data_IF_742324144183
#
_entry.id   IF_742324144183
#
_cell.length_a   1.000
_cell.length_b   1.000
_cell.length_c   1.000
_cell.angle_alpha   90.00
_cell.angle_beta   90.00
_cell.angle_gamma   90.00
#
_symmetry.space_group_name_H-M   'P 1'
#
loop_
_entity.id
_entity.type
_entity.pdbx_description
1 polymer ?
#
# COMPACT_ATOMS: atom_id res chain seq x y z
N UNK A 1 -11.09 -10.80 11.85
CA UNK A 1 -10.37 -10.69 12.99
C UNK A 1 -9.23 -10.36 12.79
N UNK A 2 -8.51 -10.54 11.81
CA UNK A 2 -6.94 -11.01 11.03
C UNK A 2 -6.37 -9.33 9.96
N UNK A 3 -7.42 -8.77 9.88
CA UNK A 3 -7.05 -7.12 8.44
C UNK A 3 -7.05 -7.70 7.59
N UNK A 4 -7.19 -9.04 7.52
CA UNK A 4 -7.09 -9.58 5.89
C UNK A 4 -8.39 -9.09 5.15
N UNK A 5 -8.50 -8.30 3.81
CA UNK A 5 -9.37 -8.24 2.57
C UNK A 5 -9.79 -9.72 2.10
N UNK A 6 -10.93 -10.38 2.40
CA UNK A 6 -11.19 -11.69 1.79
C UNK A 6 -12.54 -11.30 0.95
N UNK A 7 -12.63 -11.89 -0.29
CA UNK A 7 -13.82 -11.90 -0.85
C UNK A 7 -15.16 -12.56 -0.16
N UNK A 8 -16.23 -12.17 -0.56
CA UNK A 8 -17.60 -12.17 0.42
C UNK A 8 -17.63 -14.10 0.65
N UNK A 9 -17.34 -14.09 -0.91
CA UNK A 9 -17.83 -15.92 -0.82
C UNK A 9 -16.45 -16.62 -0.18
N UNK A 10 -15.23 -15.99 -0.05
CA UNK A 10 -14.03 -16.79 0.81
C UNK A 10 -14.90 -17.10 2.68
N UNK A 11 -15.77 -16.43 2.87
CA UNK A 11 -16.01 -16.41 4.15
C UNK A 11 -17.11 -17.35 4.73
N UNK A 12 -16.54 -18.24 5.81
CA UNK A 12 -17.06 -19.42 6.46
C UNK A 12 -18.26 -18.91 7.78
N UNK A 13 -19.55 -19.09 7.76
CA UNK A 13 -19.99 -18.98 8.48
C UNK A 13 -19.99 -17.42 8.78
N UNK A 14 -20.09 -16.70 8.22
CA UNK A 14 -19.67 -15.05 8.22
C UNK A 14 -20.38 -14.39 9.51
N UNK A 15 -20.19 -13.68 10.54
CA UNK A 15 -20.87 -13.30 11.52
C UNK A 15 -20.37 -11.33 11.60
N UNK A 16 -21.56 -10.52 11.73
CA UNK A 16 -21.02 -9.25 12.12
C UNK A 16 -20.28 -9.11 13.41
N UNK A 17 -19.38 -8.32 13.52
CA UNK A 17 -18.47 -8.48 15.06
C UNK A 17 -19.09 -7.22 15.74
N UNK A 18 -19.87 -6.31 14.75
CA UNK A 18 -21.16 -4.87 15.59
C UNK A 18 -22.22 -5.33 16.11
N UNK A 19 -22.86 -6.86 15.45
CA UNK A 19 -24.27 -6.45 15.51
C UNK A 19 -24.89 -8.40 15.61
N UNK A 20 -23.72 -9.05 15.75
CA UNK A 20 -23.78 -10.68 15.97
C UNK A 20 -24.40 -11.39 14.46
N UNK A 21 -25.27 -10.70 13.70
CA UNK A 21 -26.37 -11.37 12.72
C UNK A 21 -24.98 -11.80 11.53
N UNK A 22 -26.02 -12.92 10.69
CA UNK A 22 -25.01 -13.30 9.67
C UNK A 22 -25.35 -12.14 8.28
N UNK A 23 -24.34 -11.52 7.52
CA UNK A 23 -24.62 -10.91 6.39
C UNK A 23 -25.70 -11.73 5.44
N UNK A 24 -25.83 -11.07 4.39
CA UNK A 24 -26.97 -11.96 3.23
C UNK A 24 -26.12 -11.09 2.02
N UNK A 25 -25.52 -12.33 1.19
CA UNK A 25 -25.62 -12.01 -0.47
C UNK A 25 -27.03 -11.12 -1.23
N UNK A 26 -26.31 -9.87 -1.46
CA UNK A 26 -27.59 -8.88 -2.62
C UNK A 26 -26.54 -8.55 -3.63
N UNK A 27 -27.41 -8.59 -4.74
CA UNK A 27 -26.95 -7.93 -6.31
C UNK A 27 -27.28 -6.64 -5.80
N UNK A 28 -25.93 -6.25 -6.52
CA UNK A 28 -25.70 -4.82 -6.73
C UNK A 28 -25.07 -4.49 -8.09
N UNK A 29 -25.74 -3.17 -8.34
CA UNK A 29 -25.27 -2.93 -10.14
C UNK A 29 -24.16 -1.38 -9.31
N UNK A 30 -23.57 -1.16 -10.15
CA UNK A 30 -22.62 -0.74 -10.08
C UNK A 30 -21.58 -0.22 -11.62
N UNK A 31 -20.81 0.82 -11.57
CA UNK A 31 -20.07 1.15 -13.02
C UNK A 31 -18.30 0.35 -12.44
N UNK A 32 -17.85 0.08 -13.27
CA UNK A 32 -16.27 -0.60 -12.99
C UNK A 32 -15.73 -0.32 -14.28
N UNK A 33 -14.27 0.23 -13.94
CA UNK A 33 -13.61 0.41 -14.79
C UNK A 33 -12.58 -1.12 -15.06
N UNK A 34 -12.43 -1.11 -17.04
CA UNK A 34 -12.28 -2.56 -17.08
C UNK A 34 -10.62 -2.69 -17.17
N UNK A 35 -10.20 -2.30 -15.90
CA UNK A 35 -8.76 -2.49 -15.28
C UNK A 35 -7.81 -3.78 -16.45
N UNK A 36 -8.36 -5.01 -16.55
CA UNK A 36 -7.66 -6.15 -17.62
C UNK A 36 -7.11 -5.24 -19.17
N UNK A 37 -8.43 -4.56 -19.69
CA UNK A 37 -7.96 -4.14 -20.97
C UNK A 37 -6.30 -3.03 -20.80
N UNK A 38 -5.98 -2.68 -19.46
CA UNK A 38 -4.68 -2.27 -19.36
C UNK A 38 -3.41 -2.82 -18.59
N UNK A 39 -3.55 -4.30 -19.45
CA UNK A 39 -2.57 -5.49 -18.70
C UNK A 39 -1.63 -5.08 -19.47
N UNK A 40 -1.19 -4.56 -20.66
CA UNK A 40 -0.02 -4.70 -21.43
C UNK A 40 0.54 -3.66 -20.92
N UNK A 41 -0.09 -2.38 -21.02
CA UNK A 41 0.43 -0.58 -20.32
C UNK A 41 0.86 -1.20 -19.11
N UNK A 42 -0.11 -1.71 -18.02
CA UNK A 42 0.61 -2.14 -16.84
C UNK A 42 2.24 -2.86 -16.76
N UNK A 43 1.91 -4.00 -17.45
CA UNK A 43 3.24 -4.60 -18.00
C UNK A 43 4.86 -3.89 -18.45
N UNK A 44 4.41 -3.01 -19.37
CA UNK A 44 4.73 -1.63 -19.43
C UNK A 44 5.45 -0.65 -18.36
N UNK A 45 4.64 -0.53 -17.99
CA UNK A 45 4.83 0.55 -16.46
C UNK A 45 5.76 -0.10 -15.43
N UNK A 46 5.38 -1.35 -15.16
CA UNK A 46 5.86 -2.22 -13.84
C UNK A 46 7.35 -2.39 -14.41
N UNK A 47 7.80 -2.65 -15.60
CA UNK A 47 9.24 -2.73 -16.14
C UNK A 47 10.35 -1.74 -15.90
N UNK A 48 9.13 -0.39 -16.55
CA UNK A 48 9.63 0.67 -16.21
C UNK A 48 10.27 1.39 -14.67
N UNK A 49 9.12 1.33 -13.92
CA UNK A 49 9.86 1.05 -12.37
C UNK A 49 10.76 -0.31 -11.82
N UNK A 50 10.91 -1.25 -12.20
CA UNK A 50 11.61 -2.11 -12.00
C UNK A 50 13.30 -2.02 -12.44
N UNK A 51 13.41 -1.20 -13.55
CA UNK A 51 14.34 -0.47 -13.84
C UNK A 51 15.17 0.85 -13.09
N UNK A 52 14.39 1.78 -12.51
CA UNK A 52 14.47 2.17 -11.60
C UNK A 52 14.84 1.87 -10.39
N UNK A 53 16.42 2.18 -10.18
CA UNK A 53 17.00 2.32 -9.18
C UNK A 53 16.55 2.85 -7.46
N UNK A 54 15.89 3.99 -7.99
CA UNK A 54 15.42 4.91 -6.76
C UNK A 54 13.67 4.02 -6.32
N UNK A 55 12.97 3.14 -7.31
CA UNK A 55 11.76 2.25 -6.69
C UNK A 55 11.95 1.06 -6.09
N UNK A 56 11.19 1.37 -4.88
CA UNK A 56 11.46 0.07 -3.77
C UNK A 56 10.89 -1.14 -4.47
N UNK A 57 12.21 -2.68 -4.29
CA UNK A 57 11.53 -3.67 -5.10
C UNK A 57 10.29 -4.08 -4.68
N UNK A 58 9.71 -3.48 -3.36
CA UNK A 58 8.58 -4.69 -2.83
C UNK A 58 7.05 -3.65 -3.77
N UNK A 59 7.04 -2.31 -4.75
CA UNK A 59 6.74 -2.26 -5.33
C UNK A 59 6.54 -2.45 -7.07
N UNK A 60 7.19 -3.26 -7.81
CA UNK A 60 7.21 -4.08 -8.98
C UNK A 60 7.16 -4.90 -8.67
N UNK A 61 7.35 -5.64 -7.48
CA UNK A 61 6.81 -7.54 -7.01
C UNK A 61 5.30 -7.55 -6.84
N UNK A 62 4.88 -6.45 -6.35
CA UNK A 62 3.41 -6.37 -6.03
C UNK A 62 2.27 -6.25 -6.99
N UNK A 63 2.60 -5.61 -8.02
CA UNK A 63 2.40 -5.16 -9.12
C UNK A 63 2.67 -6.53 -9.66
N UNK A 64 2.93 -6.87 -9.84
CA UNK A 64 3.66 -8.31 -10.98
C UNK A 64 2.56 -9.65 -10.34
N UNK A 65 2.18 -9.54 -9.23
CA UNK A 65 1.27 -10.06 -8.12
C UNK A 65 -0.07 -9.96 -9.28
N UNK A 66 -0.56 -9.00 -9.08
CA UNK A 66 -1.77 -9.17 -9.81
C UNK A 66 -2.22 -8.97 -11.64
N UNK A 67 -0.81 -8.99 -12.05
CA UNK A 67 -0.70 -9.40 -13.41
C UNK A 67 -0.31 -10.58 -13.84
N UNK A 68 0.20 -11.37 -13.26
CA UNK A 68 -0.04 -13.11 -13.05
C UNK A 68 -1.30 -13.91 -13.62
N UNK A 69 -0.97 -14.91 -13.93
CA UNK A 69 -2.41 -15.07 -14.66
C UNK A 69 -3.26 -15.92 -13.26
N UNK A 70 -4.42 -15.92 -13.50
CA UNK A 70 -5.05 -16.41 -12.35
C UNK A 70 -4.54 -17.45 -11.62
N UNK A 71 -4.70 -18.05 -10.36
CA UNK A 71 -4.21 -19.04 -9.72
C UNK A 71 -5.11 -19.36 -8.22
N UNK A 72 -5.19 -20.78 -7.98
CA UNK A 72 -5.90 -21.19 -6.46
C UNK A 72 -4.73 -22.10 -6.13
N UNK A 73 -4.89 -21.85 -4.81
CA UNK A 73 -3.58 -22.67 -3.58
C UNK A 73 -4.10 -23.42 -2.82
N UNK A 74 -3.98 -24.59 -3.38
CA UNK A 74 -4.52 -25.93 -2.33
C UNK A 74 -3.40 -26.38 -1.24
N UNK A 75 -3.91 -26.61 -0.05
CA UNK A 75 -3.11 -27.74 0.66
C UNK A 75 -1.97 -29.16 0.07
N UNK A 76 -1.44 -28.89 0.47
CA UNK A 76 -0.94 -30.60 0.32
C UNK A 76 -1.45 -32.03 0.57
N UNK A 77 -2.20 -31.42 1.63
CA UNK A 77 -3.05 -32.47 2.86
C UNK A 77 -4.39 -33.02 2.26
N UNK A 78 -4.46 -31.49 1.33
CA UNK A 78 -5.87 -31.58 0.51
C UNK A 78 -5.64 -32.26 -1.30
N UNK A 79 -4.53 -33.01 -1.09
CA UNK A 79 -4.51 -33.44 -2.56
C UNK A 79 -5.24 -34.33 -3.12
N UNK A 80 -5.43 -35.53 -2.57
CA UNK A 80 -6.10 -36.72 -2.95
C UNK A 80 -7.53 -36.43 -3.37
N UNK A 81 -8.11 -34.92 -2.65
CA UNK A 81 -9.41 -34.52 -2.46
C UNK A 81 -9.79 -33.73 -4.02
N UNK A 82 -8.55 -33.37 -4.47
CA UNK A 82 -8.11 -32.71 -5.79
C UNK A 82 -7.80 -33.23 -6.50
N UNK A 83 -7.39 -34.63 -6.58
CA UNK A 83 -7.49 -35.61 -7.41
C UNK A 83 -8.38 -36.07 -7.85
N UNK A 84 -9.46 -36.55 -6.66
CA UNK A 84 -10.80 -36.82 -7.30
C UNK A 84 -11.78 -35.64 -7.99
N UNK A 85 -11.97 -34.77 -8.01
CA UNK A 85 -12.56 -33.79 -8.86
C UNK A 85 -11.42 -33.03 -10.02
N UNK A 86 -10.39 -33.00 -10.26
CA UNK A 86 -9.61 -32.63 -11.04
C UNK A 86 -9.92 -32.51 -12.54
N UNK A 87 -11.27 -33.99 -12.80
CA UNK A 87 -11.43 -34.13 -14.10
C UNK A 87 -12.61 -32.77 -14.33
N UNK A 88 -13.47 -32.47 -13.43
CA UNK A 88 -14.33 -31.34 -13.39
C UNK A 88 -13.93 -29.83 -13.39
N UNK A 89 -12.45 -29.63 -13.30
CA UNK A 89 -11.76 -27.91 -13.41
C UNK A 89 -12.25 -27.79 -14.59
N UNK A 90 -12.18 -26.78 -15.45
CA UNK A 90 -12.06 -26.39 -15.88
C UNK A 90 -10.25 -26.38 -16.52
N UNK A 91 -10.11 -26.13 -17.75
CA UNK A 91 -8.46 -26.80 -18.46
C UNK A 91 -7.65 -25.55 -17.16
N UNK A 92 -6.27 -26.67 -16.68
CA UNK A 92 -5.77 -25.47 -15.58
C UNK A 92 -4.23 -26.39 -15.81
N UNK A 93 -3.00 -25.41 -15.63
CA UNK A 93 -2.08 -26.14 -15.17
C UNK A 93 -1.78 -26.53 -13.78
N UNK A 94 -0.90 -27.43 -13.61
CA UNK A 94 -1.11 -28.34 -11.70
C UNK A 94 0.52 -27.76 -11.93
N UNK A 95 0.97 -27.04 -11.13
CA UNK A 95 2.51 -26.35 -10.39
C UNK A 95 2.63 -27.40 -8.95
N UNK A 96 2.91 -28.10 -9.32
CA UNK A 96 3.44 -28.39 -7.36
C UNK A 96 4.64 -27.42 -6.21
N UNK A 97 3.66 -28.11 -5.20
CA UNK A 97 4.37 -27.81 -4.35
C UNK A 97 6.26 -27.50 -4.39
N UNK A 98 6.95 -26.49 -4.22
CA UNK A 98 7.72 -26.06 -3.86
C UNK A 98 8.54 -26.98 -2.77
N UNK A 99 10.08 -27.37 -3.12
CA UNK A 99 10.19 -27.36 -1.69
C UNK A 99 10.29 -26.37 -0.41
N UNK A 100 9.62 -26.75 0.28
CA UNK A 100 9.33 -26.23 1.81
C UNK A 100 7.52 -25.40 1.95
N UNK A 101 7.05 -25.21 0.58
CA UNK A 101 6.12 -24.88 0.20
C UNK A 101 4.84 -25.88 1.20
N UNK A 102 3.89 -25.21 2.12
CA UNK A 102 2.31 -26.11 2.10
C UNK A 102 1.67 -26.35 1.08
N UNK A 103 1.71 -25.73 0.07
CA UNK A 103 0.22 -25.89 -0.88
C UNK A 103 0.89 -25.81 -2.60
N UNK A 104 0.33 -26.54 -3.44
CA UNK A 104 0.44 -26.82 -4.54
C UNK A 104 -0.33 -25.58 -5.46
N UNK A 105 -0.27 -25.41 -6.77
CA UNK A 105 -0.76 -24.43 -7.28
C UNK A 105 -1.26 -24.74 -8.61
N UNK A 106 -2.64 -24.75 -9.09
CA UNK A 106 -3.77 -24.77 -10.24
C UNK A 106 -3.48 -23.10 -10.81
N UNK A 107 -2.87 -22.98 -12.08
CA UNK A 107 -3.05 -21.93 -12.86
C UNK A 107 -4.42 -21.72 -13.97
N UNK A 108 -4.89 -21.27 -14.15
CA UNK A 108 -6.00 -20.83 -14.92
C UNK A 108 -5.76 -19.80 -16.31
N UNK A 109 -6.31 -20.09 -17.52
CA UNK A 109 -6.00 -19.47 -18.58
C UNK A 109 -7.19 -17.99 -18.35
N UNK A 110 -8.10 -17.80 -17.54
CA UNK A 110 -9.30 -16.65 -17.44
C UNK A 110 -9.46 -17.28 -15.74
N UNK A 111 -9.95 -15.56 -15.50
CA UNK A 111 -10.46 -15.38 -14.03
C UNK A 111 -11.81 -16.15 -14.18
N UNK A 112 -12.76 -16.69 -15.25
CA UNK A 112 -13.59 -16.93 -15.15
C UNK A 112 -13.77 -18.61 -14.84
N UNK A 113 -12.63 -19.43 -15.74
CA UNK A 113 -12.31 -20.70 -15.42
C UNK A 113 -11.63 -20.58 -13.88
N UNK A 114 -11.02 -19.87 -13.18
CA UNK A 114 -10.78 -19.85 -11.73
C UNK A 114 -12.18 -19.81 -11.19
N UNK A 115 -12.98 -18.60 -11.28
CA UNK A 115 -13.91 -18.77 -10.35
C UNK A 115 -15.17 -20.32 -10.69
N UNK A 116 -15.05 -20.58 -11.82
CA UNK A 116 -15.60 -21.92 -12.21
C UNK A 116 -15.16 -23.01 -11.05
N UNK A 117 -13.77 -23.20 -11.06
CA UNK A 117 -12.94 -24.16 -10.38
C UNK A 117 -13.03 -23.57 -8.80
N UNK A 118 -13.46 -22.75 -8.10
CA UNK A 118 -13.51 -22.41 -7.04
C UNK A 118 -14.87 -22.98 -6.51
N UNK A 119 -16.13 -23.14 -7.26
CA UNK A 119 -17.33 -23.42 -7.33
C UNK A 119 -17.22 -24.94 -7.02
N UNK A 120 -15.96 -25.93 -8.00
CA UNK A 120 -16.26 -26.84 -8.00
C UNK A 120 -15.49 -27.58 -6.16
N UNK A 121 -14.31 -26.78 -6.75
CA UNK A 121 -13.47 -27.13 -5.02
C UNK A 121 -14.48 -27.01 -3.80
N UNK A 122 -15.20 -25.47 -3.89
CA UNK A 122 -16.27 -25.71 -2.74
C UNK A 122 -17.34 -26.64 -2.48
N UNK A 123 -17.93 -26.74 -3.50
CA UNK A 123 -19.00 -28.17 -3.52
C UNK A 123 -17.92 -29.08 -3.24
N UNK A 124 -16.86 -29.74 -3.42
CA UNK A 124 -16.22 -30.90 -2.81
C UNK A 124 -15.27 -30.75 -1.37
N UNK A 125 -15.61 -29.55 -0.65
CA UNK A 125 -15.18 -28.69 0.86
C UNK A 125 -13.81 -28.91 0.51
N UNK A 126 -13.18 -28.15 -0.48
CA UNK A 126 -11.37 -28.31 -0.30
C UNK A 126 -11.52 -26.72 -0.07
N UNK A 127 -10.72 -26.63 1.18
CA UNK A 127 -10.03 -25.62 1.29
C UNK A 127 -9.29 -24.64 0.24
N UNK A 128 -9.05 -23.53 -0.05
CA UNK A 128 -7.83 -22.95 -0.64
C UNK A 128 -8.26 -21.67 -0.66
N UNK A 129 -7.11 -20.83 -1.22
CA UNK A 129 -6.90 -19.74 -1.32
C UNK A 129 -6.46 -19.09 -2.82
N UNK A 130 -7.19 -18.18 -3.26
CA UNK A 130 -6.99 -17.54 -4.71
C UNK A 130 -5.73 -16.71 -4.22
N UNK A 131 -5.18 -16.67 -5.70
CA UNK A 131 -3.79 -15.14 -6.14
C UNK A 131 -4.66 -14.52 -6.39
N UNK A 132 -3.84 -13.22 -6.58
CA UNK A 132 -4.30 -12.26 -6.94
C UNK A 132 -4.46 -11.88 -8.21
N UNK A 133 -5.40 -11.31 -8.96
CA UNK A 133 -5.60 -10.99 -10.38
C UNK A 133 -5.76 -9.57 -10.68
N UNK A 134 -5.95 -9.32 -11.94
CA UNK A 134 -6.51 -7.95 -12.42
C UNK A 134 -7.90 -8.01 -12.78
N UNK A 135 -8.71 -7.68 -11.92
CA UNK A 135 -10.02 -7.45 -11.85
C UNK A 135 -10.51 -6.58 -12.20
N UNK A 136 -11.83 -5.59 -12.85
CA UNK A 136 -12.82 -5.03 -13.22
C UNK A 136 -12.69 -3.95 -11.89
N UNK A 137 -11.93 -2.64 -12.03
CA UNK A 137 -12.18 -1.78 -10.52
C UNK A 137 -13.68 -1.12 -10.18
N UNK A 138 -13.96 -1.33 -9.13
CA UNK A 138 -15.47 -0.40 -8.58
C UNK A 138 -15.07 0.62 -8.61
N UNK A 139 -16.27 1.62 -9.34
CA UNK A 139 -16.10 3.09 -9.36
C UNK A 139 -16.86 3.93 -8.71
N UNK A 140 -17.95 2.72 -8.57
CA UNK A 140 -19.72 3.62 -7.58
C UNK A 140 -20.19 2.55 -6.72
N UNK A 141 -20.34 3.39 -5.42
CA UNK A 141 -21.31 2.62 -4.30
C UNK A 141 -22.34 2.76 -4.26
N UNK A 142 -23.60 2.02 -3.61
CA UNK A 142 -24.76 2.15 -2.70
C UNK A 142 -25.03 2.83 -1.91
N UNK A 143 -24.37 3.49 -1.76
CA UNK A 143 -24.13 4.67 -0.16
C UNK A 143 -24.76 6.05 -0.20
N UNK A 144 -25.61 6.24 0.50
CA UNK A 144 -26.40 7.60 0.94
C UNK A 144 -25.33 8.75 0.67
N UNK A 145 -24.48 8.70 1.33
CA UNK A 145 -23.38 9.67 1.36
C UNK A 145 -22.17 9.65 0.50
N UNK A 146 -21.62 10.94 -0.23
CA UNK A 146 -20.60 11.44 -0.88
C UNK A 146 -21.11 11.47 -2.04
N UNK A 147 -20.09 11.20 -3.02
CA UNK A 147 -20.49 12.80 -4.46
C UNK A 147 -20.74 11.90 -5.24
N UNK A 148 -22.17 12.57 -5.63
CA UNK A 148 -23.09 12.05 -6.28
C UNK A 148 -22.48 11.56 -8.22
N UNK A 149 -22.54 10.06 -8.38
CA UNK A 149 -22.28 9.82 -9.43
C UNK A 149 -23.27 9.96 -10.55
N UNK A 150 -22.98 10.34 -12.20
CA UNK A 150 -24.02 10.54 -12.72
C UNK A 150 -24.85 9.69 -12.95
N UNK A 151 -26.36 10.12 -14.37
CA UNK A 151 -26.84 8.59 -14.15
C UNK A 151 -26.49 8.66 -15.50
N UNK A 152 -25.74 7.36 -15.96
CA UNK A 152 -25.74 7.10 -17.43
C UNK A 152 -26.18 5.37 -17.77
N UNK A 153 -26.67 4.90 -18.27
CA UNK A 153 -27.34 3.97 -18.85
C UNK A 153 -28.66 3.58 -17.70
N UNK A 154 -29.04 4.51 -17.30
CA UNK A 154 -30.02 4.11 -16.34
C UNK A 154 -30.00 3.62 -15.00
N UNK A 155 -28.42 3.69 -14.26
CA UNK A 155 -28.33 3.75 -12.84
C UNK A 155 -28.17 4.89 -12.45
N UNK A 156 -29.03 4.93 -11.39
CA UNK A 156 -29.57 5.74 -10.41
C UNK A 156 -29.19 5.64 -9.26
N UNK A 157 -28.83 6.68 -8.52
CA UNK A 157 -28.81 6.62 -6.81
C UNK A 157 -27.44 6.73 -6.79
N UNK A 158 -26.28 6.41 -7.65
CA UNK A 158 -25.03 5.62 -6.97
C UNK A 158 -24.14 6.86 -6.61
N UNK A 159 -23.47 6.83 -6.07
CA UNK A 159 -22.05 7.47 -5.45
C UNK A 159 -20.76 7.13 -5.90
N UNK A 160 -20.00 8.13 -5.82
CA UNK A 160 -18.63 7.76 -6.38
C UNK A 160 -17.91 7.10 -4.94
N UNK A 161 -17.71 5.99 -5.22
CA UNK A 161 -16.77 4.97 -4.17
C UNK A 161 -15.07 5.76 -3.45
N UNK A 162 -15.12 5.67 -2.44
CA UNK A 162 -14.19 6.67 -1.45
C UNK A 162 -13.02 6.03 -2.39
N UNK A 163 -12.36 4.75 -3.02
CA UNK A 163 -10.84 4.52 -3.68
C UNK A 163 -11.37 5.31 -4.58
N UNK A 164 -11.91 5.56 -5.39
CA UNK A 164 -11.53 6.29 -6.76
C UNK A 164 -11.37 7.86 -6.57
N UNK A 165 -12.11 8.31 -5.74
CA UNK A 165 -11.54 9.37 -5.44
C UNK A 165 -10.86 9.86 -4.87
N UNK A 166 -10.15 8.91 -3.93
CA UNK A 166 -8.83 9.23 -2.84
C UNK A 166 -7.88 8.98 -4.18
N UNK A 167 -7.77 8.49 -5.10
CA UNK A 167 -6.65 8.12 -6.33
C UNK A 167 -6.41 9.72 -6.71
N UNK A 168 -7.89 10.56 -6.87
CA UNK A 168 -7.45 11.72 -7.29
C UNK A 168 -7.42 13.23 -6.26
N UNK A 169 -7.51 12.63 -4.73
CA UNK A 169 -7.32 13.60 -4.08
C UNK A 169 -5.94 14.29 -4.44
N UNK A 170 -5.00 13.60 -4.24
CA UNK A 170 -3.74 14.88 -4.41
C UNK A 170 -3.69 15.79 -5.87
N UNK A 171 -3.87 15.62 -6.84
CA UNK A 171 -4.28 16.54 -7.18
C UNK A 171 -5.36 17.91 -7.16
N UNK A 172 -6.40 17.40 -6.23
CA UNK A 172 -7.44 18.05 -5.77
C UNK A 172 -6.88 19.14 -4.38
N UNK A 173 -5.88 18.40 -4.05
CA UNK A 173 -5.18 19.21 -2.67
C UNK A 173 -4.18 20.28 -3.67
N UNK A 174 -3.67 19.96 -4.82
CA UNK A 174 -2.75 20.96 -5.07
C UNK A 174 -4.01 22.03 -6.11
N UNK A 175 -5.11 21.59 -6.20
CA UNK A 175 -5.58 22.88 -6.92
C UNK A 175 -5.92 23.19 -5.22
N UNK A 176 -6.79 22.69 -4.71
CA UNK A 176 -7.37 23.65 -3.13
C UNK A 176 -5.64 24.71 -2.70
N UNK A 177 -5.35 24.03 -2.50
CA UNK A 177 -3.92 25.14 -2.43
C UNK A 177 -3.37 25.86 -2.83
N UNK A 178 -3.40 25.82 -4.23
CA UNK A 178 -3.40 27.49 -5.15
C UNK A 178 -4.71 27.91 -5.46
N UNK A 179 -5.52 27.67 -4.90
CA UNK A 179 -6.90 28.89 -4.85
C UNK A 179 -6.21 29.00 -3.65
N UNK A 180 -6.41 28.82 -2.41
CA UNK A 180 -5.49 29.66 -1.06
C UNK A 180 -4.84 30.63 -1.10
N UNK A 181 -3.18 29.95 -2.34
CA UNK A 181 -2.37 31.04 -2.63
C UNK A 181 -2.76 32.28 -3.84
N UNK A 182 -4.17 32.27 -4.25
CA UNK A 182 -4.31 32.90 -5.25
C UNK A 182 -3.76 32.64 -6.70
N UNK A 183 -3.20 31.46 -6.92
CA UNK A 183 -3.06 31.48 -8.10
C UNK A 183 -3.92 31.01 -9.24
N UNK A 184 -3.42 31.46 -10.60
CA UNK A 184 -4.49 30.83 -11.47
C UNK A 184 -5.18 29.40 -11.32
N UNK A 185 -6.52 28.84 -11.38
CA UNK A 185 -7.25 28.04 -11.98
C UNK A 185 -6.41 26.58 -12.32
N UNK A 186 -6.04 27.19 -13.23
CA UNK A 186 -5.32 25.50 -14.01
C UNK A 186 -3.97 25.48 -13.63
N UNK A 187 -3.05 26.50 -12.67
CA UNK A 187 -1.72 26.39 -12.25
C UNK A 187 -1.19 24.89 -11.19
N UNK A 188 -2.53 23.90 -11.07
CA UNK A 188 -2.04 22.96 -10.75
C UNK A 188 -1.59 21.75 -11.79
N UNK A 189 -1.64 22.04 -13.16
CA UNK A 189 -0.79 21.25 -14.37
C UNK A 189 0.17 21.33 -13.98
N UNK A 190 1.13 22.58 -13.51
CA UNK A 190 2.73 22.90 -13.57
C UNK A 190 2.95 21.58 -12.56
N UNK A 191 2.51 21.53 -11.94
CA UNK A 191 2.68 20.69 -10.98
C UNK A 191 2.48 18.67 -11.26
N UNK A 192 1.68 18.86 -11.87
CA UNK A 192 0.89 17.20 -12.37
C UNK A 192 1.37 17.00 -13.79
N UNK A 193 1.13 17.81 -14.46
CA UNK A 193 1.09 17.85 -16.22
C UNK A 193 2.38 18.46 -17.15
N UNK A 194 3.34 18.99 -16.09
CA UNK A 194 4.94 19.81 -17.05
C UNK A 194 5.57 18.42 -17.29
N UNK A 195 6.83 18.52 -18.56
CA UNK A 195 7.68 17.27 -18.79
C UNK A 195 8.42 17.13 -17.35
N UNK A 196 9.10 18.39 -16.75
CA UNK A 196 9.98 18.03 -15.32
C UNK A 196 8.96 17.50 -14.36
N UNK A 197 7.99 17.48 -13.96
CA UNK A 197 6.97 17.28 -12.84
C UNK A 197 7.32 15.57 -12.56
N UNK A 198 7.63 15.26 -11.67
CA UNK A 198 7.96 14.31 -10.70
C UNK A 198 6.93 14.35 -9.35
N UNK A 199 6.07 13.34 -9.41
CA UNK A 199 5.37 12.98 -8.33
C UNK A 199 5.47 12.02 -7.73
N UNK A 200 5.77 11.93 -6.30
CA UNK A 200 5.81 10.90 -5.82
C UNK A 200 5.21 10.58 -4.47
N UNK A 201 4.71 9.27 -4.42
CA UNK A 201 3.56 9.11 -3.22
C UNK A 201 3.97 8.11 -2.28
N UNK A 202 4.45 8.13 -0.80
CA UNK A 202 4.25 8.14 -0.08
C UNK A 202 3.32 7.00 0.66
N UNK A 203 3.31 5.71 0.63
CA UNK A 203 1.81 4.90 0.93
C UNK A 203 2.82 4.31 1.81
N UNK A 204 1.42 2.92 3.02
CA UNK A 204 2.00 1.60 3.01
C UNK A 204 1.75 0.71 1.75
N UNK A 205 2.49 -0.59 1.55
CA UNK A 205 2.40 -1.62 1.16
C UNK A 205 0.94 -2.22 0.90
N UNK A 206 -0.02 -2.03 1.66
CA UNK A 206 -1.21 -2.55 1.39
C UNK A 206 -1.90 -1.72 0.66
N UNK A 207 -1.88 0.22 0.00
CA UNK A 207 -2.42 0.56 -0.64
C UNK A 207 -1.93 0.24 -2.45
N UNK A 208 -0.55 -0.50 -2.35
CA UNK A 208 -0.22 -1.01 -3.88
C UNK A 208 -1.13 -1.22 -5.17
N UNK A 209 -2.19 -2.08 -4.73
CA UNK A 209 -3.10 -1.87 -5.68
C UNK A 209 -3.43 -0.91 -6.10
N UNK A 210 -3.87 -0.08 -5.44
CA UNK A 210 -4.52 1.41 -5.94
C UNK A 210 -3.57 2.38 -5.86
N UNK A 211 -2.74 2.48 -6.06
CA UNK A 211 -1.57 3.92 -6.42
C UNK A 211 -0.83 2.89 -7.91
N UNK A 212 -0.44 1.51 -7.43
CA UNK A 212 0.65 0.87 -7.98
C UNK A 212 -0.39 0.25 -9.09
N UNK A 213 -1.37 0.11 -9.36
CA UNK A 213 -1.97 -0.96 -10.52
C UNK A 213 -3.03 0.37 -10.89
N UNK A 214 -4.49 0.32 -9.75
CA UNK A 214 -5.43 1.09 -10.40
C UNK A 214 -5.17 2.48 -10.81
N UNK A 215 -4.48 3.43 -10.00
CA UNK A 215 -3.87 4.71 -10.59
C UNK A 215 -3.32 5.07 -11.89
N UNK A 216 -2.16 4.20 -12.24
CA UNK A 216 -1.63 4.23 -13.65
C UNK A 216 -2.88 4.05 -14.55
N UNK A 217 -3.44 2.94 -14.56
CA UNK A 217 -4.42 2.43 -15.40
C UNK A 217 -5.63 3.78 -15.91
N UNK A 218 -5.70 4.22 -14.65
CA UNK A 218 -6.71 5.68 -14.77
C UNK A 218 -6.47 6.88 -15.42
N UNK A 219 -5.20 7.08 -15.32
CA UNK A 219 -4.07 8.04 -15.53
C UNK A 219 -4.03 7.83 -17.04
N UNK A 220 -3.78 6.63 -17.49
CA UNK A 220 -3.27 6.38 -18.48
C UNK A 220 -4.60 6.54 -19.72
N UNK A 221 -6.03 5.71 -19.24
CA UNK A 221 -7.45 5.66 -19.91
C UNK A 221 -7.74 7.72 -19.91
N UNK A 222 -6.79 8.17 -19.64
CA UNK A 222 -6.91 9.77 -19.86
C UNK A 222 -6.53 10.18 -20.58
N UNK A 223 -5.17 9.93 -21.30
CA UNK A 223 -4.56 10.20 -22.18
C UNK A 223 -5.06 10.56 -23.37
N UNK A 224 -5.78 9.56 -24.37
CA UNK A 224 -6.60 9.91 -25.88
C UNK A 224 -7.84 10.89 -25.57
N UNK A 225 -7.20 12.44 -25.12
CA UNK A 225 -8.61 12.80 -25.18
C UNK A 225 -8.67 13.98 -24.27
N UNK A 226 -7.91 13.84 -23.14
CA UNK A 226 -8.07 15.00 -21.72
C UNK A 226 -9.41 14.94 -21.33
N UNK A 227 -10.36 14.59 -21.37
CA UNK A 227 -11.15 14.32 -20.87
C UNK A 227 -11.85 15.76 -19.62
N UNK A 228 -10.63 16.56 -18.69
CA UNK A 228 -10.50 16.98 -17.75
C UNK A 228 -10.14 18.67 -18.86
N UNK A 229 -9.73 18.43 -19.98
CA UNK A 229 -9.34 20.15 -20.39
C UNK A 229 -9.36 19.70 -22.19
N UNK A 230 -10.73 19.34 -22.92
CA UNK A 230 -11.56 19.56 -24.01
C UNK A 230 -10.25 20.39 -24.95
N UNK A 231 -8.80 19.97 -25.63
CA UNK A 231 -8.20 20.65 -26.28
C UNK A 231 -6.61 20.72 -25.70
N UNK A 232 -6.57 20.52 -24.94
CA UNK A 232 -4.86 20.60 -24.17
C UNK A 232 -4.43 19.58 -24.02
N UNK A 233 -3.80 18.58 -25.46
CA UNK A 233 -3.11 17.89 -25.93
C UNK A 233 -2.16 17.37 -25.38
N UNK A 234 -1.05 18.83 -24.99
CA UNK A 234 0.38 18.80 -24.99
C UNK A 234 1.04 18.03 -23.84
N UNK A 235 -0.14 18.31 -22.59
CA UNK A 235 0.97 18.11 -21.49
C UNK A 235 -0.33 16.67 -20.36
N UNK A 236 -0.35 15.49 -20.67
CA UNK A 236 -0.95 14.67 -20.25
C UNK A 236 -0.45 14.62 -18.64
N UNK A 237 -1.60 14.03 -18.29
CA UNK A 237 -0.99 13.71 -16.48
C UNK A 237 -0.09 12.83 -16.63
N UNK A 238 0.81 12.96 -15.57
CA UNK A 238 2.17 12.23 -15.37
C UNK A 238 2.05 11.48 -14.66
N UNK A 239 2.59 9.80 -15.01
CA UNK A 239 2.45 8.91 -14.19
C UNK A 239 3.23 9.26 -12.78
N UNK A 240 2.43 8.77 -11.19
CA UNK A 240 3.31 8.82 -10.29
C UNK A 240 4.28 7.80 -9.57
N UNK A 241 5.02 7.96 -8.71
CA UNK A 241 6.70 7.02 -8.58
C UNK A 241 6.14 6.48 -7.06
N UNK A 242 5.25 5.43 -6.78
CA UNK A 242 5.03 4.82 -5.41
C UNK A 242 6.62 4.51 -4.97
N UNK A 243 6.13 5.17 -3.17
CA UNK A 243 7.12 4.86 -2.19
C UNK A 243 6.32 4.22 -1.16
N UNK A 244 6.43 2.74 -1.25
CA UNK A 244 5.80 1.91 -0.06
C UNK A 244 6.84 1.52 0.62
N UNK A 245 6.24 1.74 2.43
CA UNK A 245 6.34 0.80 3.23
C UNK A 245 6.15 -0.32 3.30
N UNK A 246 7.19 -1.34 3.82
CA UNK A 246 6.23 -2.15 4.87
C UNK A 246 5.28 -1.73 6.02
N UNK A 247 4.76 -3.14 6.84
CA UNK A 247 3.95 -2.91 7.78
C UNK A 247 4.96 -2.45 8.64
N UNK A 248 4.68 -1.52 10.20
CA UNK A 248 4.91 -1.52 11.47
C UNK A 248 4.15 -2.57 12.06
N UNK A 249 4.46 -3.28 12.60
CA UNK A 249 4.06 -4.93 13.17
C UNK A 249 3.75 -4.26 14.79
N UNK A 250 2.93 -4.49 15.27
CA UNK A 250 2.70 -4.53 16.67
C UNK A 250 2.93 -5.39 17.42
N UNK A 251 3.34 -5.69 18.07
CA UNK A 251 3.77 -7.40 18.60
C UNK A 251 4.32 -8.35 17.29
N UNK A 252 4.12 -8.66 17.26
CA UNK A 252 4.07 -9.62 15.84
C UNK A 252 2.84 -9.47 14.82
N UNK A 253 2.17 -8.66 15.25
CA UNK A 253 0.63 -8.54 14.40
C UNK A 253 0.94 -7.01 13.20
N UNK A 254 0.08 -6.80 12.78
CA UNK A 254 -0.42 -6.02 11.71
C UNK A 254 -1.26 -5.00 12.61
N UNK A 255 -1.08 -3.91 13.42
CA UNK A 255 -1.49 -3.13 14.12
C UNK A 255 -3.59 -2.63 12.82
N UNK A 256 -4.28 -2.88 13.75
CA UNK A 256 -5.37 -2.69 13.34
C UNK A 256 -6.46 -2.13 14.46
N UNK A 257 -7.23 -0.61 13.92
CA UNK A 257 -7.81 -0.17 14.84
C UNK A 257 -9.25 -0.60 15.01
N UNK A 258 -9.71 -2.26 13.95
CA UNK A 258 -10.44 -2.69 14.59
C UNK A 258 -10.43 -3.79 15.68
N UNK A 259 -8.63 -4.19 15.80
CA UNK A 259 -8.21 -5.10 16.68
C UNK A 259 -8.32 -4.92 18.45
N UNK A 260 -8.61 -5.88 19.09
CA UNK A 260 -8.50 -5.91 20.20
C UNK A 260 -7.66 -5.11 21.08
N UNK A 261 -6.16 -5.41 20.39
CA UNK A 261 -5.13 -4.64 21.28
C UNK A 261 -4.81 -3.35 20.06
N UNK A 262 -5.08 -2.24 20.27
CA UNK A 262 -4.88 -0.99 20.03
C UNK A 262 -3.08 -0.82 19.84
N UNK A 263 -2.91 -0.27 18.49
CA UNK A 263 -1.64 0.49 18.63
C UNK A 263 -1.54 1.82 19.81
N UNK A 264 -0.32 2.13 20.12
CA UNK A 264 -0.33 3.61 20.57
C UNK A 264 -0.47 4.45 19.75
N UNK A 265 -1.31 5.77 20.00
CA UNK A 265 -1.39 6.73 19.43
C UNK A 265 -0.23 7.58 18.98
N UNK A 266 0.32 8.71 18.43
CA UNK A 266 1.55 9.54 18.38
C UNK A 266 1.47 10.24 19.41
N UNK A 267 0.30 11.01 20.43
CA UNK A 267 -0.01 11.62 20.90
C UNK A 267 0.98 10.78 22.57
N UNK A 268 0.11 9.34 22.55
CA UNK A 268 0.48 8.57 23.97
C UNK A 268 1.57 8.37 23.73
N UNK A 269 2.48 8.19 23.05
CA UNK A 269 3.90 7.84 22.41
C UNK A 269 4.85 9.22 22.44
N UNK A 270 4.56 10.34 22.78
CA UNK A 270 4.86 11.60 23.39
C UNK A 270 4.79 12.13 24.36
N UNK A 271 4.25 11.35 24.94
CA UNK A 271 4.21 11.35 26.70
C UNK A 271 6.16 10.08 27.30
N UNK A 272 6.23 9.87 26.37
CA UNK A 272 7.32 8.84 26.84
C UNK A 272 8.99 8.94 25.86
N UNK A 273 8.43 9.73 24.66
CA UNK A 273 9.60 10.27 23.66
C UNK A 273 9.08 11.71 23.26
N UNK A 274 10.99 11.56 23.21
CA UNK A 274 10.87 12.95 22.03
C UNK A 274 10.41 12.79 20.83
N UNK A 275 9.89 13.84 19.69
CA UNK A 275 9.52 13.68 18.21
C UNK A 275 10.93 13.03 17.63
N UNK A 276 12.17 13.92 18.00
CA UNK A 276 13.48 13.67 17.60
C UNK A 276 13.44 11.97 17.70
N UNK A 277 13.25 11.40 18.66
CA UNK A 277 13.99 9.88 18.99
C UNK A 277 12.60 9.62 18.40
N UNK A 278 11.32 9.83 18.18
CA UNK A 278 10.74 8.63 17.25
C UNK A 278 11.33 8.44 15.54
N UNK A 279 11.36 9.90 15.56
CA UNK A 279 11.33 9.73 14.08
C UNK A 279 12.84 9.23 13.62
N UNK A 280 14.06 9.37 14.62
CA UNK A 280 15.07 8.77 14.47
C UNK A 280 14.97 7.25 14.63
N UNK A 281 14.24 6.61 15.08
CA UNK A 281 13.71 4.86 15.61
C UNK A 281 13.11 4.84 14.08
N UNK A 282 11.79 5.22 13.58
CA UNK A 282 11.03 5.19 12.72
C UNK A 282 12.10 5.09 11.34
N UNK A 283 13.08 6.29 11.52
CA UNK A 283 13.89 6.09 9.86
C UNK A 283 14.91 4.70 10.01
N UNK A 284 15.39 4.52 11.22
CA UNK A 284 15.95 3.33 11.42
C UNK A 284 15.35 1.76 11.31
N UNK A 285 14.08 1.48 11.00
CA UNK A 285 13.51 0.58 11.04
C UNK A 285 13.84 -0.12 9.93
N UNK A 286 14.08 0.49 9.01
CA UNK A 286 14.21 0.10 7.93
C UNK A 286 12.89 -0.72 6.91
N UNK A 287 11.87 -0.15 7.00
CA UNK A 287 10.58 -0.14 6.24
C UNK A 287 10.56 -0.60 4.70
N UNK A 288 11.87 0.44 4.08
CA UNK A 288 11.74 -0.39 2.57
C UNK A 288 12.09 -1.60 2.26
N UNK A 289 12.58 -2.32 3.46
CA UNK A 289 12.88 -3.72 2.81
C UNK A 289 12.21 -4.75 3.45
N UNK A 290 11.92 -4.22 4.80
CA UNK A 290 10.67 -5.57 5.31
C UNK A 290 9.87 -4.54 6.48
N UNK A 291 9.13 -5.83 6.94
CA UNK A 291 7.82 -5.85 8.28
C UNK A 291 8.50 -5.59 9.32
N UNK A 292 8.69 -4.60 10.10
CA UNK A 292 9.70 -4.93 11.26
C UNK A 292 8.14 -4.59 12.43
N UNK A 293 8.26 -5.18 13.82
CA UNK A 293 7.96 -5.40 14.92
C UNK A 293 8.35 -3.75 15.76
N UNK A 294 7.37 -2.75 16.33
CA UNK A 294 7.38 -1.92 16.83
C UNK A 294 6.85 -2.06 18.38
N UNK A 295 7.85 -1.93 19.35
CA UNK A 295 7.50 -2.38 20.62
C UNK A 295 8.53 -1.51 22.03
N UNK A 296 7.41 -0.56 21.67
CA UNK A 296 7.51 0.60 22.62
C UNK A 296 7.55 0.30 23.63
N UNK A 297 8.35 0.53 24.97
CA UNK A 297 8.48 -0.16 26.82
C UNK A 297 7.30 -0.25 27.44
N UNK A 298 6.91 1.11 27.02
CA UNK A 298 5.42 1.49 27.38
C UNK A 298 4.27 0.82 27.95
N UNK A 299 4.04 0.18 26.32
CA UNK A 299 3.05 -0.45 25.77
C UNK A 299 3.04 -2.15 25.87
N UNK A 300 4.37 -2.36 25.90
CA UNK A 300 4.65 -3.80 25.61
C UNK A 300 5.03 -5.01 26.85
N UNK A 301 6.21 -4.04 27.63
CA UNK A 301 6.98 -4.42 28.52
C UNK A 301 5.94 -5.07 29.52
N UNK A 302 6.15 -6.13 30.07
CA UNK A 302 5.66 -6.68 31.40
C UNK A 302 6.58 -5.71 32.42
N UNK A 303 5.65 -5.95 33.57
CA UNK A 303 6.07 -5.67 35.21
C UNK A 303 7.78 -5.54 35.31
N UNK A 304 8.30 -6.83 34.63
CA UNK A 304 9.38 -7.18 35.01
C UNK A 304 10.27 -6.41 34.29
N UNK A 305 9.94 -6.63 32.74
CA UNK A 305 10.46 -5.78 31.64
C UNK A 305 10.55 -4.47 32.16
N UNK A 306 9.89 -3.42 33.06
CA UNK A 306 10.26 -2.34 32.76
C UNK A 306 10.89 -2.51 34.15
N UNK A 307 10.78 -2.95 35.25
CA UNK A 307 12.05 -2.80 36.41
C UNK A 307 13.36 -3.00 35.61
N UNK A 308 13.49 -3.92 34.31
CA UNK A 308 14.73 -4.51 34.67
C UNK A 308 15.68 -3.08 33.05
N UNK A 309 16.50 -2.32 34.00
CA UNK A 309 17.67 -1.95 33.41
C UNK A 309 18.51 -2.22 32.20
N UNK A 310 18.42 -3.49 32.33
CA UNK A 310 18.99 -4.04 30.96
C UNK A 310 18.10 -4.41 29.98
N UNK A 311 17.04 -4.19 29.82
CA UNK A 311 15.96 -4.28 28.62
C UNK A 311 16.20 -2.84 27.81
N UNK A 312 16.74 -2.81 26.72
CA UNK A 312 17.12 -1.75 26.10
C UNK A 312 15.62 -1.30 25.09
N UNK A 313 15.28 -0.20 25.47
CA UNK A 313 14.47 0.62 25.13
C UNK A 313 14.72 0.97 23.38
N UNK A 314 14.75 0.07 22.71
CA UNK A 314 15.00 1.04 20.96
C UNK A 314 14.65 2.14 20.52
N UNK A 315 13.75 3.17 21.10
CA UNK A 315 13.70 4.30 20.56
C UNK A 315 14.57 5.51 21.57
N UNK A 316 14.87 5.15 22.25
CA UNK A 316 15.98 5.54 23.29
C UNK A 316 17.51 5.05 23.05
N UNK A 317 17.81 3.85 22.35
CA UNK A 317 18.68 3.79 21.57
C UNK A 317 18.94 4.41 20.34
N UNK A 318 18.23 4.58 19.71
CA UNK A 318 18.49 5.40 18.32
C UNK A 318 18.25 6.87 18.56
N UNK A 319 17.67 7.35 19.15
CA UNK A 319 17.57 8.72 20.10
C UNK A 319 18.69 9.10 20.31
N UNK A 320 19.65 8.17 21.24
CA UNK A 320 20.88 8.41 21.66
C UNK A 320 21.80 8.53 20.31
N UNK A 321 21.80 8.44 19.05
CA UNK A 321 22.97 8.53 18.06
C UNK A 321 22.75 10.32 17.97
N UNK A 322 21.62 10.93 18.01
CA UNK A 322 21.27 12.30 18.03
C UNK A 322 21.88 13.58 18.99
N UNK A 323 21.56 12.43 20.14
CA UNK A 323 22.06 13.06 21.15
C UNK A 323 23.84 13.22 21.66
N UNK A 324 24.34 11.66 21.71
CA UNK A 324 25.58 11.87 22.04
C UNK A 324 26.36 11.86 20.36
N UNK A 325 25.94 12.08 19.72
CA UNK A 325 27.12 11.92 18.25
C UNK A 325 26.52 12.93 17.51
N UNK A 326 24.98 13.38 16.82
CA UNK A 326 25.51 14.53 15.67
C UNK A 326 24.93 15.53 16.85
N UNK A 327 24.60 15.62 17.83
CA UNK A 327 23.97 17.13 18.69
C UNK A 327 25.70 17.63 19.60
N UNK A 328 26.60 16.12 20.10
CA UNK A 328 27.69 15.94 20.24
C UNK A 328 28.68 17.33 19.71
N UNK A 329 28.51 16.65 17.94
CA UNK A 329 29.57 16.89 16.94
C UNK A 329 29.12 18.11 16.60
N UNK A 330 27.63 18.86 16.58
CA UNK A 330 27.04 20.18 16.18
C UNK A 330 28.01 21.06 17.35
N UNK A 331 27.60 20.61 18.55
CA UNK A 331 28.27 21.47 19.71
C UNK A 331 29.46 22.06 19.47
N UNK A 332 30.93 20.81 19.14
CA UNK A 332 31.76 21.25 19.30
C UNK A 332 32.39 22.17 18.10
N UNK A 333 31.77 21.78 16.96
CA UNK A 333 31.54 22.87 16.04
C UNK A 333 31.09 24.21 16.03
N UNK A 334 30.29 24.54 17.14
CA UNK A 334 29.76 25.95 17.71
C UNK A 334 30.76 26.67 18.94
N UNK A 335 31.27 25.34 19.28
CA UNK A 335 31.85 25.95 20.38
C UNK A 335 33.54 26.20 19.78
N UNK A 336 33.41 25.50 18.94
CA UNK A 336 35.46 25.89 18.20
C UNK A 336 35.14 27.31 17.71
N UNK A 337 33.99 27.44 16.68
CA UNK A 337 34.02 28.77 16.01
C UNK A 337 34.25 30.28 16.64
N UNK A 338 33.66 30.02 17.96
CA UNK A 338 33.42 31.24 18.32
C UNK A 338 34.98 31.57 18.79
N UNK A 339 35.99 30.67 19.56
CA UNK A 339 36.68 30.52 19.73
C UNK A 339 38.17 30.38 19.24
N UNK A 340 37.75 29.72 17.96
CA UNK A 340 39.26 29.75 17.48
C UNK A 340 39.24 30.93 15.95
N UNK A 341 37.90 30.83 15.56
CA UNK A 341 37.82 32.03 14.26
C UNK A 341 36.69 32.94 14.42
N UNK A 342 36.49 33.70 15.26
CA UNK A 342 36.00 34.90 15.80
C UNK A 342 34.46 34.66 15.53
N UNK A 343 33.83 33.47 15.80
CA UNK A 343 32.55 33.33 14.96
C UNK A 343 32.38 32.67 14.01
N UNK A 344 33.24 32.91 12.65
CA UNK A 344 32.94 32.96 11.06
C UNK A 344 33.29 30.63 11.26
N UNK A 345 32.55 30.30 10.42
CA UNK A 345 33.09 29.56 9.82
C UNK A 345 34.54 29.20 8.87
N UNK A 346 35.14 28.18 9.12
CA UNK A 346 36.53 28.73 8.07
C UNK A 346 35.82 28.08 7.27
N UNK A 347 36.64 28.48 5.88
CA UNK A 347 36.41 28.29 4.72
C UNK A 347 37.72 27.04 4.35
N UNK A 348 37.08 25.96 3.81
CA UNK A 348 37.78 24.92 3.39
C UNK A 348 37.41 24.04 3.37
N UNK A 349 38.04 23.02 2.13
CA UNK A 349 37.69 21.71 1.27
C UNK A 349 37.54 20.42 2.28
N UNK A 350 37.02 19.45 1.96
CA UNK A 350 36.90 18.19 3.21
C UNK A 350 38.52 17.69 2.48
N UNK A 351 39.78 17.10 2.75
CA UNK A 351 40.11 16.28 2.32
C UNK A 351 39.63 14.87 1.89
N UNK A 352 39.89 14.35 1.23
CA UNK A 352 39.64 12.74 1.29
C UNK A 352 39.93 12.20 1.82
N UNK A 353 40.71 12.44 3.49
CA UNK A 353 40.80 11.77 4.62
C UNK A 353 39.86 11.75 5.25
N UNK A 354 38.89 12.89 5.25
CA UNK A 354 38.13 13.13 5.92
C UNK A 354 36.56 12.97 5.80
N UNK A 355 36.42 12.56 3.85
CA UNK A 355 35.54 12.01 3.67
C UNK A 355 35.44 10.12 4.07
#
# INVERSE_FOLDING_TARGET
DLGHSYAPEDLIAPKSSLTGTTPEMRPVENWYFDLPAFADFLRGHVAALEADPEVRAIVPQTVKEFLSAPVVYIKNDAREAYDAVAGELPAHQLREAEKGKQSFEIEFASIDDRDAAREVLGRAGIRFRTGKALVPFRITGNIEWGVKAPVIDGLEGLTVWCWPESLWAPMSFTMAVNDKMGLPRGSWRDFWCSEDAEVYQFIGQDNLYFYGVAQPALIEALRPGDILTPGVTEHPIRQTTPVANHHILFGDKKASSSGSVKPPTADELLDFYTVEQLRAHFLALGLDQKSVGFKPKPFLATEEELADPRVADPVLKEGALLTNVFNRLARSCFSEAPQHFEGYLPLGRPTDAAL
#
